data_IF_424563063954
#
_entry.id   IF_424563063954
#
_cell.length_a   1.000
_cell.length_b   1.000
_cell.length_c   1.000
_cell.angle_alpha   90.00
_cell.angle_beta   90.00
_cell.angle_gamma   90.00
#
_symmetry.space_group_name_H-M   'P 1'
#
loop_
_entity.id
_entity.type
_entity.pdbx_description
1 polymer ?
#
# COMPACT_ATOMS: atom_id res chain seq x y z
N UNK A 1 -26.39 22.34 18.91
CA UNK A 1 -25.70 22.08 17.26
C UNK A 1 -24.38 21.53 17.37
N UNK A 2 -23.44 22.07 18.40
CA UNK A 2 -22.00 21.87 18.10
C UNK A 2 -21.75 20.65 18.63
N UNK A 3 -22.20 19.76 19.52
CA UNK A 3 -22.04 18.22 20.42
C UNK A 3 -22.50 17.04 19.18
N UNK A 4 -23.18 17.06 18.24
CA UNK A 4 -23.30 16.41 16.72
C UNK A 4 -21.77 16.12 16.09
N UNK A 5 -21.37 17.63 15.81
CA UNK A 5 -20.57 18.03 14.69
C UNK A 5 -19.08 17.41 15.44
N UNK A 6 -19.12 17.55 16.74
CA UNK A 6 -17.44 17.16 17.35
C UNK A 6 -17.53 15.44 17.46
N UNK A 7 -18.85 14.80 17.53
CA UNK A 7 -18.92 13.01 17.61
C UNK A 7 -18.26 12.89 15.88
N UNK A 8 -19.33 13.78 15.31
CA UNK A 8 -18.85 13.36 13.80
C UNK A 8 -16.96 13.55 13.45
N UNK A 9 -16.69 14.80 13.95
CA UNK A 9 -15.05 15.08 13.52
C UNK A 9 -14.31 13.48 14.36
N UNK A 10 -14.74 13.46 15.77
CA UNK A 10 -14.11 12.64 16.68
C UNK A 10 -14.06 10.79 15.50
N UNK A 11 -15.52 10.88 14.98
CA UNK A 11 -15.49 9.31 14.82
C UNK A 11 -14.43 9.63 12.86
N UNK A 12 -14.64 10.62 12.42
CA UNK A 12 -13.75 10.15 10.99
C UNK A 12 -12.22 10.34 11.38
N UNK A 13 -11.53 10.36 12.25
CA UNK A 13 -10.25 10.57 12.79
C UNK A 13 -10.32 9.37 13.12
N UNK A 14 -11.01 8.81 13.99
CA UNK A 14 -11.08 7.50 14.78
C UNK A 14 -11.10 6.33 13.65
N UNK A 15 -12.11 6.31 12.71
CA UNK A 15 -12.08 5.30 11.25
C UNK A 15 -10.43 5.73 10.59
N UNK A 16 -10.29 7.14 10.29
CA UNK A 16 -8.73 7.30 9.26
C UNK A 16 -7.58 6.42 10.52
N UNK A 17 -7.42 6.31 11.49
CA UNK A 17 -6.64 6.03 12.42
C UNK A 17 -6.35 4.26 12.07
N UNK A 18 -7.48 4.00 11.98
CA UNK A 18 -8.14 2.40 11.88
C UNK A 18 -8.22 2.02 10.04
N UNK A 19 -8.09 2.71 9.31
CA UNK A 19 -7.96 2.94 8.12
C UNK A 19 -6.66 2.56 7.61
N UNK A 20 -5.54 3.43 8.43
CA UNK A 20 -3.90 4.15 7.80
C UNK A 20 -3.52 1.98 8.66
N UNK A 21 -3.68 2.33 9.69
CA UNK A 21 -3.34 0.22 10.27
C UNK A 21 -3.79 -1.02 9.20
N UNK A 22 -4.63 -0.68 8.73
CA UNK A 22 -4.96 -1.55 7.77
C UNK A 22 -4.39 -1.50 6.00
N UNK A 23 -3.79 0.05 5.91
CA UNK A 23 -2.83 0.28 4.88
C UNK A 23 -1.87 -1.15 4.71
N UNK A 24 -2.39 -2.64 3.73
CA UNK A 24 -1.68 -3.33 3.52
C UNK A 24 -0.17 -3.03 3.29
N UNK A 25 0.59 -3.88 3.87
CA UNK A 25 2.24 -3.54 3.40
C UNK A 25 2.73 -3.18 2.02
N UNK A 26 2.19 -3.32 1.54
CA UNK A 26 2.12 -3.47 -0.04
C UNK A 26 3.27 -2.04 -0.02
N UNK A 27 4.18 -2.27 -1.45
CA UNK A 27 5.45 -1.08 -1.67
C UNK A 27 4.81 -0.22 -2.43
N UNK A 28 3.97 0.61 -2.04
CA UNK A 28 3.11 1.31 -2.82
C UNK A 28 1.98 1.20 -3.71
N UNK A 29 2.07 -0.06 -3.96
CA UNK A 29 1.29 -0.88 -5.40
C UNK A 29 0.05 -1.55 -4.34
N UNK A 30 -0.76 -2.30 -5.91
CA UNK A 30 -1.78 -3.20 -4.90
C UNK A 30 -2.07 -4.12 -5.99
N UNK A 31 -2.22 -5.20 -5.03
CA UNK A 31 -2.53 -6.73 -5.70
C UNK A 31 -3.97 -6.72 -6.67
N UNK A 32 -4.43 -6.97 -7.67
CA UNK A 32 -5.58 -7.54 -8.51
C UNK A 32 -6.69 -8.34 -7.61
N UNK A 33 -7.87 -8.29 -7.57
CA UNK A 33 -9.01 -8.72 -6.63
C UNK A 33 -9.11 -9.80 -7.31
N UNK A 34 -8.69 -10.59 -8.65
CA UNK A 34 -8.64 -12.08 -9.18
C UNK A 34 -8.09 -12.55 -8.23
N UNK A 35 -8.93 -14.14 -9.08
CA UNK A 35 -8.14 -15.36 -7.96
C UNK A 35 -6.45 -15.30 -7.96
N UNK A 36 -5.21 -14.71 -8.64
CA UNK A 36 -3.68 -14.67 -8.63
C UNK A 36 -3.54 -13.67 -7.82
N UNK A 37 -4.07 -12.56 -7.30
CA UNK A 37 -3.66 -11.52 -6.59
C UNK A 37 -1.83 -11.57 -7.45
N UNK A 38 -2.00 -11.06 -8.46
CA UNK A 38 -0.74 -10.37 -9.09
C UNK A 38 -0.79 -8.84 -8.29
N UNK A 39 0.78 -8.60 -8.66
CA UNK A 39 1.07 -7.15 -8.36
C UNK A 39 0.80 -6.51 -9.58
N UNK A 40 0.18 -5.06 -9.20
CA UNK A 40 -0.04 -4.27 -10.03
C UNK A 40 0.07 -2.97 -9.39
N UNK A 41 0.44 -1.51 -10.46
CA UNK A 41 0.40 -0.40 -10.16
C UNK A 41 2.42 -0.51 -9.70
N UNK A 42 2.77 0.69 -8.83
CA UNK A 42 3.97 1.01 -8.46
C UNK A 42 4.23 0.42 -7.35
N UNK A 43 5.21 -0.21 -7.53
CA UNK A 43 6.05 -1.04 -6.44
C UNK A 43 7.15 -0.23 -5.51
N UNK A 44 7.56 -1.07 -4.60
CA UNK A 44 8.99 -0.53 -3.66
C UNK A 44 9.11 -1.99 -3.29
N UNK A 45 10.18 -2.21 -4.03
CA UNK A 45 11.10 -3.91 -3.23
C UNK A 45 12.40 -3.68 -3.30
N UNK A 46 12.97 -5.15 -2.26
CA UNK A 46 14.23 -5.28 -1.96
C UNK A 46 14.95 -6.02 -3.33
N UNK A 47 15.80 -5.67 -3.58
CA UNK A 47 16.96 -6.87 -4.22
C UNK A 47 16.92 -8.07 -3.71
N UNK A 48 16.99 -9.07 -4.14
CA UNK A 48 16.71 -10.36 -4.16
C UNK A 48 18.06 -10.86 -3.21
N UNK A 49 19.22 -10.03 -3.54
CA UNK A 49 20.19 -10.36 -2.28
C UNK A 49 20.59 -9.32 -1.42
N UNK A 50 18.93 -8.49 -1.19
CA UNK A 50 18.95 -7.40 -0.25
C UNK A 50 19.53 -7.92 1.34
N UNK A 51 20.72 -7.51 1.99
CA UNK A 51 21.44 -7.50 2.94
C UNK A 51 21.96 -6.51 3.56
N UNK A 52 22.92 -6.99 4.86
CA UNK A 52 23.58 -5.84 5.40
C UNK A 52 24.28 -5.15 4.59
N UNK A 53 25.09 -5.55 3.75
CA UNK A 53 26.01 -5.08 3.10
C UNK A 53 25.37 -4.86 1.34
N UNK A 54 24.05 -5.05 1.20
CA UNK A 54 23.57 -4.76 -0.57
C UNK A 54 22.39 -4.61 0.03
N UNK A 55 21.91 -3.07 -0.01
CA UNK A 55 20.97 -2.14 0.78
C UNK A 55 20.08 -1.54 -0.58
N UNK A 56 20.30 -3.01 -1.77
CA UNK A 56 19.54 -2.02 -3.15
C UNK A 56 17.53 -2.10 -3.11
N UNK A 57 16.73 -0.78 -2.96
CA UNK A 57 16.03 -1.30 -3.68
C UNK A 57 15.19 -0.67 -4.75
N UNK A 58 14.85 -1.36 -5.43
CA UNK A 58 14.00 -1.37 -6.81
C UNK A 58 12.49 -0.10 -6.89
N UNK A 59 12.24 -0.01 -7.75
CA UNK A 59 11.04 0.83 -7.99
C UNK A 59 10.78 0.15 -8.90
N UNK A 60 9.58 -0.01 -9.59
CA UNK A 60 8.85 0.23 -10.57
C UNK A 60 7.35 -0.38 -11.14
N UNK A 61 6.99 -0.25 -12.07
CA UNK A 61 5.87 -0.22 -12.68
C UNK A 61 4.86 -1.61 -12.78
N UNK A 62 4.05 -2.34 -12.29
CA UNK A 62 3.46 -3.99 -12.66
C UNK A 62 2.12 -3.43 -13.70
N UNK A 63 2.16 -3.93 -14.60
CA UNK A 63 0.81 -4.06 -15.54
C UNK A 63 -0.49 -5.25 -14.90
N UNK A 64 -1.66 -4.80 -15.61
CA UNK A 64 -2.68 -5.76 -14.86
C UNK A 64 -2.15 -7.38 -15.65
N UNK A 65 -1.31 -7.57 -16.30
CA UNK A 65 -0.71 -9.10 -16.67
C UNK A 65 0.24 -9.57 -15.58
N UNK A 66 0.60 -8.50 -14.54
CA UNK A 66 1.70 -8.79 -13.74
C UNK A 66 3.10 -8.53 -14.11
N UNK A 67 3.47 -7.82 -15.35
CA UNK A 67 4.29 -7.65 -15.79
C UNK A 67 5.26 -6.08 -15.60
N UNK A 68 6.40 -6.18 -14.77
CA UNK A 68 7.16 -5.04 -14.41
C UNK A 68 7.58 -4.15 -16.15
N UNK A 69 6.96 -3.07 -15.62
CA UNK A 69 7.31 -2.42 -17.36
C UNK A 69 8.17 -0.82 -17.30
N UNK A 70 8.51 -0.76 -16.24
CA UNK A 70 9.76 0.26 -15.93
C UNK A 70 10.28 0.24 -14.21
#
# INVERSE_FOLDING_TARGET
>A
MGYKVMVLESLKIYINVILDRYKKYSGGGSYDKEENQIKIGNWVEFDEEFHDKKQVISHGEYNKNGLKVG
#
